data_IF_310572710333
#
_entry.id   IF_310572710333
#
_cell.length_a   1.000
_cell.length_b   1.000
_cell.length_c   1.000
_cell.angle_alpha   90.00
_cell.angle_beta   90.00
_cell.angle_gamma   90.00
#
_symmetry.space_group_name_H-M   'P 1'
#
loop_
_entity.id
_entity.type
_entity.pdbx_description
1 polymer ?
#
# COMPACT_ATOMS: atom_id res chain seq x y z
N UNK A 1 4.37 6.58 33.29
CA UNK A 1 3.87 7.73 32.22
C UNK A 1 2.61 8.10 32.63
N UNK A 2 2.08 8.86 32.69
CA UNK A 2 1.06 9.64 33.05
C UNK A 2 0.19 9.79 31.60
N UNK A 3 -1.09 9.30 31.39
CA UNK A 3 -1.99 9.31 30.31
C UNK A 3 -1.78 10.23 29.24
N UNK A 4 -1.17 11.72 29.61
CA UNK A 4 -0.90 13.11 29.15
C UNK A 4 0.22 13.10 28.46
N UNK A 5 1.38 12.27 28.81
CA UNK A 5 2.81 11.89 28.51
C UNK A 5 2.26 10.84 27.53
N UNK A 6 1.65 10.30 27.61
CA UNK A 6 1.53 8.64 26.27
C UNK A 6 0.89 9.46 25.06
N UNK A 7 -0.06 10.82 25.12
CA UNK A 7 -0.65 11.20 24.05
C UNK A 7 0.40 12.25 23.30
N UNK A 8 1.39 12.74 24.50
CA UNK A 8 2.49 13.42 24.09
C UNK A 8 3.62 12.62 23.03
N UNK A 9 3.88 11.41 23.27
CA UNK A 9 4.70 10.51 22.33
C UNK A 9 3.93 10.44 21.32
N UNK A 10 2.44 9.74 21.33
CA UNK A 10 1.62 10.00 19.52
C UNK A 10 1.63 11.10 18.99
N UNK A 11 1.84 12.34 19.56
CA UNK A 11 2.23 13.24 18.34
C UNK A 11 3.37 13.58 17.91
N UNK A 12 4.49 13.28 18.55
CA UNK A 12 5.83 13.20 18.30
C UNK A 12 6.17 12.15 17.06
N UNK A 13 5.37 10.66 17.35
CA UNK A 13 5.01 9.84 16.27
C UNK A 13 4.76 9.64 15.32
N UNK A 14 3.85 10.42 15.46
CA UNK A 14 2.91 11.05 13.89
C UNK A 14 3.30 11.94 13.14
N UNK A 15 3.63 12.66 13.84
CA UNK A 15 4.73 13.66 13.09
C UNK A 15 5.94 12.90 12.23
N UNK A 16 6.78 12.34 12.58
CA UNK A 16 7.93 11.32 12.26
C UNK A 16 7.13 10.58 11.09
N UNK A 17 6.51 9.99 10.99
CA UNK A 17 6.04 8.99 10.20
C UNK A 17 5.31 9.87 9.18
N UNK A 18 4.35 10.84 9.23
CA UNK A 18 3.92 11.64 8.01
C UNK A 18 5.12 12.58 7.56
N UNK A 19 6.47 12.91 8.48
CA UNK A 19 7.50 13.36 7.81
C UNK A 19 8.04 12.23 6.57
N UNK A 20 8.11 11.08 7.20
CA UNK A 20 8.82 9.76 5.91
C UNK A 20 8.08 9.80 5.39
N UNK A 21 6.31 9.83 5.06
CA UNK A 21 5.69 9.49 4.06
C UNK A 21 5.74 10.70 3.09
N UNK A 22 6.17 11.80 3.54
CA UNK A 22 5.86 13.43 2.82
C UNK A 22 7.47 12.70 1.99
N UNK A 23 8.56 12.57 2.60
CA UNK A 23 10.39 12.40 1.79
C UNK A 23 10.11 10.99 0.85
N UNK A 24 8.90 10.19 1.14
CA UNK A 24 8.80 8.60 0.83
C UNK A 24 7.95 9.40 -0.66
N UNK A 25 6.43 9.61 -0.83
CA UNK A 25 6.52 10.52 -1.68
C UNK A 25 6.74 10.72 -2.71
N UNK A 26 7.57 12.43 -2.09
CA UNK A 26 8.78 13.14 -3.21
C UNK A 26 9.57 12.08 -3.56
N UNK A 27 10.30 11.25 -3.27
CA UNK A 27 10.91 10.32 -3.83
C UNK A 27 10.06 9.14 -4.75
N UNK A 28 8.93 8.90 -4.74
CA UNK A 28 8.18 7.90 -5.50
C UNK A 28 7.84 8.55 -6.71
N UNK A 29 7.44 10.31 -6.51
CA UNK A 29 7.00 10.96 -7.87
C UNK A 29 7.66 11.10 -8.66
N UNK A 30 9.52 10.77 -8.42
CA UNK A 30 10.95 11.30 -9.32
C UNK A 30 10.55 10.17 -9.86
N UNK A 31 10.28 9.33 -9.39
CA UNK A 31 10.30 7.79 -10.45
C UNK A 31 8.74 7.07 -11.10
N UNK A 32 7.80 7.90 -10.96
CA UNK A 32 6.45 7.74 -11.14
C UNK A 32 6.04 7.19 -12.29
N UNK A 33 6.32 7.58 -13.25
CA UNK A 33 6.32 7.23 -15.14
C UNK A 33 7.05 5.70 -15.56
N UNK A 34 7.96 5.23 -14.37
CA UNK A 34 8.55 4.14 -15.03
C UNK A 34 7.48 3.14 -14.19
N UNK A 35 7.40 3.22 -12.86
CA UNK A 35 6.49 3.08 -12.00
C UNK A 35 4.86 2.58 -12.59
N UNK A 36 4.82 3.52 -13.45
CA UNK A 36 3.33 3.56 -13.72
C UNK A 36 3.27 2.40 -15.00
N UNK A 37 4.43 3.12 -15.68
CA UNK A 37 4.29 1.87 -17.21
C UNK A 37 3.95 0.73 -17.35
N UNK A 38 5.32 0.50 -16.25
CA UNK A 38 5.81 -0.74 -16.64
C UNK A 38 5.63 -1.45 -15.24
N UNK A 39 5.13 -1.11 -14.26
CA UNK A 39 4.57 -2.02 -12.82
C UNK A 39 3.34 -1.73 -13.32
N UNK A 40 2.71 -1.02 -13.23
CA UNK A 40 1.03 -1.24 -12.77
C UNK A 40 0.02 -1.23 -14.22
N UNK A 41 0.63 -1.05 -15.05
CA UNK A 41 -0.15 -1.01 -16.39
C UNK A 41 0.07 -1.92 -16.91
N UNK A 42 0.98 -3.35 -16.65
CA UNK A 42 1.17 -4.59 -16.65
C UNK A 42 0.23 -5.64 -17.00
N UNK A 43 -0.25 -6.10 -15.93
CA UNK A 43 -1.49 -6.19 -15.77
C UNK A 43 -2.66 -6.17 -16.51
N UNK A 44 -2.96 -4.90 -16.55
CA UNK A 44 -3.92 -4.47 -18.30
C UNK A 44 -3.22 -4.97 -18.97
N UNK A 45 -2.06 -4.75 -19.73
CA UNK A 45 -1.75 -5.11 -20.83
C UNK A 45 -1.41 -6.33 -20.88
N UNK A 46 -1.43 -7.46 -19.79
CA UNK A 46 -1.18 -8.66 -20.32
C UNK A 46 -2.29 -9.75 -20.17
N UNK A 47 -3.59 -9.00 -19.52
CA UNK A 47 -5.00 -9.66 -19.64
C UNK A 47 -5.85 -8.98 -21.02
N UNK A 48 -4.75 -7.86 -21.67
CA UNK A 48 -5.78 -7.80 -23.15
C UNK A 48 -6.86 -6.58 -22.76
N UNK A 49 -6.62 -5.79 -21.44
CA UNK A 49 -7.43 -4.77 -20.76
C UNK A 49 -7.36 -3.64 -21.64
N UNK A 50 -8.04 -2.72 -22.26
CA UNK A 50 -8.24 -1.38 -23.07
C UNK A 50 -8.62 -0.67 -22.16
N UNK A 51 -7.37 0.42 -21.54
CA UNK A 51 -7.76 1.76 -21.09
C UNK A 51 -7.69 2.83 -21.87
N UNK A 52 -8.44 3.63 -21.26
CA UNK A 52 -8.78 4.90 -21.63
C UNK A 52 -8.85 6.19 -20.03
N UNK A 53 -8.57 7.17 -20.69
CA UNK A 53 -8.68 8.49 -20.09
C UNK A 53 -10.12 9.15 -20.43
N UNK A 54 -11.06 9.13 -19.21
CA UNK A 54 -12.18 9.66 -19.48
C UNK A 54 -12.19 11.43 -19.08
N UNK A 55 -10.87 11.37 -17.93
CA UNK A 55 -11.20 12.93 -17.92
C UNK A 55 -9.83 13.75 -18.17
N UNK A 56 -9.94 15.22 -18.73
CA UNK A 56 -8.96 15.99 -18.64
C UNK A 56 -7.87 16.01 -17.70
N UNK A 57 -7.79 15.93 -16.52
CA UNK A 57 -7.03 15.93 -15.56
C UNK A 57 -7.04 14.81 -14.73
N UNK A 58 -7.38 13.51 -15.38
CA UNK A 58 -7.51 12.01 -14.68
C UNK A 58 -6.07 11.50 -14.29
N UNK A 59 -5.55 11.34 -15.22
CA UNK A 59 -4.24 11.03 -15.11
C UNK A 59 -2.79 12.06 -14.43
N UNK A 60 -3.11 13.12 -14.40
CA UNK A 60 -2.44 14.44 -13.14
C UNK A 60 -2.91 13.40 -11.77
N UNK A 61 -4.18 13.39 -11.53
CA UNK A 61 -4.28 12.83 -10.04
C UNK A 61 -4.17 11.59 -9.96
N UNK A 62 -4.33 10.62 -10.98
CA UNK A 62 -3.91 9.16 -10.62
C UNK A 62 -2.10 9.03 -10.38
N UNK A 63 -1.43 10.34 -10.85
CA UNK A 63 -0.17 10.11 -10.42
C UNK A 63 0.05 10.77 -9.04
N UNK A 64 -0.33 11.69 -8.90
CA UNK A 64 -0.14 12.12 -7.29
C UNK A 64 -0.68 11.07 -6.54
N UNK A 65 -1.79 10.36 -6.65
CA UNK A 65 -2.34 9.16 -5.81
C UNK A 65 -1.20 8.04 -6.03
N UNK A 66 -0.91 7.29 -6.78
CA UNK A 66 -0.14 6.40 -6.94
C UNK A 66 1.40 6.75 -6.16
N UNK A 67 1.71 8.41 -6.11
CA UNK A 67 3.10 8.76 -5.55
C UNK A 67 2.43 8.81 -4.03
N UNK A 68 2.21 9.16 -3.67
CA UNK A 68 1.62 9.10 -2.45
C UNK A 68 1.14 7.63 -1.21
N UNK A 69 0.37 6.51 -2.24
CA UNK A 69 0.97 5.47 -2.03
C UNK A 69 2.05 4.75 -2.02
N UNK A 70 2.47 4.69 -3.23
CA UNK A 70 3.73 3.87 -3.27
C UNK A 70 4.96 4.80 -2.50
N UNK A 71 4.94 6.23 -1.86
CA UNK A 71 5.54 6.70 -1.17
C UNK A 71 5.17 6.25 0.74
N UNK A 72 4.12 5.97 0.94
CA UNK A 72 3.92 5.46 1.90
C UNK A 72 4.31 3.49 1.82
N UNK A 73 4.29 2.82 0.79
CA UNK A 73 4.74 1.31 0.58
C UNK A 73 6.15 1.65 0.84
N UNK A 74 7.08 2.79 0.27
CA UNK A 74 8.64 2.82 0.14
C UNK A 74 8.78 3.15 2.41
N UNK A 75 8.11 4.23 2.46
CA UNK A 75 8.11 4.38 4.35
C UNK A 75 7.25 3.12 5.08
N UNK A 76 6.93 2.47 4.80
CA UNK A 76 6.11 0.97 5.49
C UNK A 76 7.65 0.78 6.97
N UNK A 77 8.81 0.68 6.77
CA UNK A 77 9.73 -0.02 7.82
C UNK A 77 9.63 1.26 9.11
N UNK A 78 9.57 2.44 8.72
CA UNK A 78 9.54 3.79 9.51
C UNK A 78 7.85 3.73 9.82
N UNK A 79 6.90 3.57 9.18
CA UNK A 79 6.07 3.49 9.93
C UNK A 79 5.54 2.59 10.92
N UNK A 80 5.93 1.35 10.72
CA UNK A 80 5.64 0.35 11.14
C UNK A 80 6.65 0.22 12.78
N UNK A 81 7.88 1.00 12.43
CA UNK A 81 8.86 1.49 13.38
C UNK A 81 7.99 2.65 14.54
N UNK A 82 7.93 3.67 14.09
CA UNK A 82 6.59 4.29 14.86
C UNK A 82 5.53 4.15 15.48
N UNK A 83 4.65 3.23 14.31
CA UNK A 83 3.39 2.48 15.41
C UNK A 83 3.78 1.35 16.68
N UNK A 84 4.53 0.72 16.24
CA UNK A 84 5.05 -0.68 17.35
C UNK A 84 6.07 -0.20 18.95
N UNK A 85 6.76 0.94 18.78
CA UNK A 85 7.25 1.63 19.50
C UNK A 85 5.85 2.63 20.05
N UNK A 86 4.88 3.33 19.28
CA UNK A 86 4.06 3.75 20.21
C UNK A 86 3.26 2.72 21.10
N UNK A 87 3.02 1.45 20.72
CA UNK A 87 2.69 0.06 21.44
C UNK A 87 3.55 -0.02 22.50
N UNK A 88 5.02 0.20 22.14
CA UNK A 88 5.55 -0.53 23.18
C UNK A 88 5.93 -0.32 24.94
N UNK A 89 4.90 0.71 25.16
CA UNK A 89 4.47 0.43 26.49
C UNK A 89 3.64 -0.45 26.94
N UNK A 90 2.73 -1.11 26.69
CA UNK A 90 2.12 -2.31 26.56
C UNK A 90 2.76 -3.52 26.18
N UNK A 91 3.74 -3.67 25.56
CA UNK A 91 5.09 -4.58 25.43
C UNK A 91 5.27 -5.64 26.79
N UNK A 92 6.04 -6.34 26.77
CA UNK A 92 6.66 -7.10 28.00
C UNK A 92 8.08 -6.50 27.37
N UNK A 93 8.96 -6.81 29.42
CA UNK A 93 10.21 -6.48 28.60
C UNK A 93 11.01 -6.93 28.06
N UNK A 94 11.08 -8.66 27.67
CA UNK A 94 11.48 -9.18 26.77
C UNK A 94 10.89 -8.36 25.55
N UNK A 95 10.07 -8.30 25.08
CA UNK A 95 9.45 -8.16 23.73
C UNK A 95 9.80 -6.93 23.56
N UNK A 96 10.08 -5.71 23.74
CA UNK A 96 10.99 -4.47 23.46
C UNK A 96 12.24 -4.46 22.69
N UNK A 97 12.94 -5.65 22.84
CA UNK A 97 14.18 -5.82 22.61
C UNK A 97 14.07 -5.85 21.06
N UNK A 98 12.71 -6.93 20.83
CA UNK A 98 12.54 -7.35 19.49
C UNK A 98 11.99 -6.23 18.50
N UNK A 99 11.66 -5.28 18.64
CA UNK A 99 10.79 -4.44 18.20
C UNK A 99 11.34 -4.04 16.56
N UNK A 100 12.59 -4.41 17.25
CA UNK A 100 13.61 -3.79 15.09
C UNK A 100 12.99 -5.43 14.24
N UNK A 101 13.54 -6.09 14.92
CA UNK A 101 12.64 -7.84 14.66
C UNK A 101 11.27 -7.98 13.73
N UNK A 102 10.53 -7.48 14.42
CA UNK A 102 8.95 -7.54 14.60
C UNK A 102 8.76 -6.28 13.27
N UNK A 103 9.13 -5.38 13.18
CA UNK A 103 9.23 -3.90 11.83
C UNK A 103 9.46 -4.73 10.94
N UNK A 104 10.58 -5.48 10.60
CA UNK A 104 11.47 -6.30 9.26
C UNK A 104 10.18 -7.36 9.10
N UNK A 105 9.56 -8.02 9.92
CA UNK A 105 8.66 -8.95 10.11
C UNK A 105 7.57 -8.41 9.60
N UNK A 106 7.20 -7.67 9.67
CA UNK A 106 5.55 -6.52 9.81
C UNK A 106 5.78 -6.27 7.82
N UNK A 107 7.31 -5.60 8.20
CA UNK A 107 7.61 -4.67 6.55
C UNK A 107 7.38 -5.92 5.41
N UNK A 108 8.01 -6.89 6.01
CA UNK A 108 7.77 -8.09 5.05
C UNK A 108 7.06 -8.86 4.62
N UNK A 109 5.87 -9.25 5.70
CA UNK A 109 4.11 -9.31 5.46
C UNK A 109 3.49 -8.43 4.45
N UNK A 110 3.38 -6.97 5.00
CA UNK A 110 3.15 -6.46 3.65
C UNK A 110 3.35 -6.67 2.46
N UNK A 111 4.99 -6.42 2.39
CA UNK A 111 5.29 -6.47 0.56
C UNK A 111 4.86 -7.98 0.09
N UNK A 112 5.06 -8.98 1.10
CA UNK A 112 4.23 -10.47 0.20
C UNK A 112 2.56 -9.94 0.07
N UNK A 113 1.98 -9.47 0.82
CA UNK A 113 0.52 -9.30 0.84
C UNK A 113 0.28 -8.21 -0.35
N UNK A 114 1.58 -7.44 -0.57
CA UNK A 114 1.15 -6.52 -1.96
C UNK A 114 1.40 -7.80 -3.38
N UNK A 115 2.76 -8.51 -2.85
CA UNK A 115 3.00 -9.32 -3.88
C UNK A 115 2.32 -9.94 -4.06
N UNK A 116 1.74 -11.00 -3.50
CA UNK A 116 0.64 -11.64 -3.96
C UNK A 116 -0.89 -11.33 -4.66
N UNK A 117 -1.09 -9.87 -4.08
CA UNK A 117 -2.19 -9.05 -5.12
C UNK A 117 -2.14 -8.57 -6.42
N UNK A 118 -0.33 -8.11 -6.60
CA UNK A 118 -0.36 -8.12 -8.04
C UNK A 118 0.11 -9.11 -8.82
N UNK A 119 0.47 -10.49 -8.30
CA UNK A 119 0.99 -11.20 -9.25
C UNK A 119 -0.06 -12.43 -9.38
N UNK A 120 -1.29 -12.61 -8.35
CA UNK A 120 -1.81 -13.59 -8.66
C UNK A 120 -3.78 -13.07 -8.19
N UNK A 121 -4.07 -12.34 -7.04
CA UNK A 121 -5.08 -11.37 -7.68
C UNK A 121 -5.82 -10.50 -8.40
N UNK A 122 -4.80 -9.67 -8.67
CA UNK A 122 -5.24 -8.62 -10.19
C UNK A 122 -5.00 -9.50 -11.56
N UNK A 123 -4.49 -10.42 -11.74
CA UNK A 123 -4.31 -10.78 -13.06
C UNK A 123 -5.63 -11.97 -13.47
N UNK A 124 -6.14 -12.68 -12.65
CA UNK A 124 -7.44 -13.57 -12.05
C UNK A 124 -8.53 -12.48 -12.15
N UNK A 125 -8.68 -11.34 -11.65
CA UNK A 125 -9.90 -10.36 -11.73
C UNK A 125 -9.35 -9.67 -13.20
N UNK A 126 -8.83 -9.47 -13.30
CA UNK A 126 -8.62 -8.76 -14.56
C UNK A 126 -9.24 -9.46 -15.78
N UNK A 127 -8.73 -10.98 -15.60
CA UNK A 127 -9.06 -11.54 -17.08
C UNK A 127 -10.35 -11.79 -16.72
N UNK A 128 -10.93 -12.59 -15.40
CA UNK A 128 -12.30 -12.64 -15.52
C UNK A 128 -13.13 -11.45 -16.19
N UNK A 129 -12.72 -9.63 -15.81
CA UNK A 129 -13.53 -8.52 -16.22
C UNK A 129 -13.15 -8.59 -17.62
N UNK A 130 -12.91 -8.93 -18.25
CA UNK A 130 -12.43 -9.08 -19.64
C UNK A 130 -13.09 -9.71 -20.43
N UNK A 131 -13.26 -11.02 -19.79
CA UNK A 131 -13.82 -11.87 -20.39
C UNK A 131 -15.87 -12.03 -19.47
N UNK A 132 -15.99 -11.41 -18.79
CA UNK A 132 -16.86 -11.59 -18.31
C UNK A 132 -17.61 -10.07 -19.37
N UNK A 133 -19.16 -10.58 -19.55
CA UNK A 133 -19.93 -9.61 -20.52
C UNK A 133 -20.69 -10.20 -21.67
N UNK A 134 -21.20 -9.28 -22.64
CA UNK A 134 -21.60 -10.11 -23.71
C UNK A 134 -21.28 -9.65 -25.08
N UNK A 135 -20.80 -9.61 -26.19
CA UNK A 135 -20.69 -9.04 -27.03
C UNK A 135 -21.18 -8.17 -27.88
N UNK A 136 -22.01 -7.65 -27.40
CA UNK A 136 -23.09 -6.26 -27.81
C UNK A 136 -22.09 -5.00 -27.17
N UNK A 137 -21.54 -5.63 -25.78
CA UNK A 137 -20.67 -4.37 -24.86
C UNK A 137 -19.58 -4.43 -24.97
N UNK A 138 -18.89 -3.43 -25.56
CA UNK A 138 -17.12 -3.58 -25.44
C UNK A 138 -16.81 -3.03 -24.03
N UNK A 139 -16.16 -3.96 -23.55
CA UNK A 139 -15.46 -3.71 -22.24
C UNK A 139 -14.34 -3.00 -22.19
N UNK A 140 -14.80 -1.59 -22.15
CA UNK A 140 -13.36 -0.46 -22.21
C UNK A 140 -13.67 0.07 -20.98
N UNK A 141 -11.96 0.19 -20.23
CA UNK A 141 -11.69 0.17 -18.59
C UNK A 141 -11.34 1.73 -18.63
N UNK A 142 -12.14 2.71 -17.75
CA UNK A 142 -11.14 3.97 -17.41
C UNK A 142 -9.93 3.66 -16.65
N UNK A 143 -9.30 4.13 -16.92
CA UNK A 143 -7.76 4.61 -16.18
C UNK A 143 -7.82 4.75 -14.95
N UNK A 144 -8.52 5.64 -14.35
CA UNK A 144 -8.54 5.88 -12.58
C UNK A 144 -9.46 4.95 -12.50
N UNK A 145 -10.48 4.23 -12.57
CA UNK A 145 -11.08 2.96 -12.14
C UNK A 145 -10.03 2.02 -11.85
N UNK A 146 -9.18 1.59 -12.78
CA UNK A 146 -8.19 0.83 -12.56
C UNK A 146 -7.66 1.01 -11.94
N UNK A 147 -6.55 2.14 -12.07
CA UNK A 147 -5.67 2.39 -10.60
C UNK A 147 -6.22 2.52 -9.66
N UNK A 148 -7.18 2.88 -9.12
CA UNK A 148 -8.08 3.03 -7.28
C UNK A 148 -8.31 1.38 -7.20
N UNK A 149 -8.95 0.52 -8.30
CA UNK A 149 -8.91 -1.07 -7.67
C UNK A 149 -7.65 -1.49 -7.34
N UNK A 150 -6.55 -1.71 -8.55
CA UNK A 150 -5.36 -1.96 -8.00
C UNK A 150 -4.74 -1.69 -7.01
N UNK A 151 -4.48 -0.27 -6.59
CA UNK A 151 -4.50 0.65 -4.99
C UNK A 151 -5.09 -0.18 -3.80
N UNK A 152 -6.35 0.13 -4.34
CA UNK A 152 -7.56 -0.41 -3.16
C UNK A 152 -7.13 -2.23 -2.96
N UNK A 153 -7.06 -3.10 -3.73
CA UNK A 153 -6.86 -4.11 -3.41
C UNK A 153 -5.52 -4.78 -2.96
N UNK A 154 -4.32 -3.70 -3.81
CA UNK A 154 -2.65 -4.04 -3.00
C UNK A 154 -2.62 -3.56 -1.29
N UNK A 155 -3.16 -2.51 -0.90
CA UNK A 155 -3.16 -2.28 0.06
C UNK A 155 -4.14 -2.57 1.19
N UNK A 156 -5.35 -2.97 0.51
CA UNK A 156 -6.62 -3.95 1.77
C UNK A 156 -5.41 -5.36 1.98
N UNK A 157 -4.38 -6.30 0.33
CA UNK A 157 -3.43 -7.44 0.71
C UNK A 157 -2.67 -6.93 1.41
N UNK A 158 -2.28 -6.16 1.79
CA UNK A 158 -0.73 -5.81 2.93
C UNK A 158 -1.29 -5.55 4.36
N UNK A 159 -2.39 -5.03 4.37
CA UNK A 159 -3.00 -4.94 5.52
C UNK A 159 -3.65 -6.02 5.85
N UNK A 160 -4.31 -7.48 5.22
CA UNK A 160 -4.86 -8.39 5.71
C UNK A 160 -3.45 -9.53 6.29
N UNK A 161 -2.53 -9.14 5.34
CA UNK A 161 -1.13 -9.87 5.59
C UNK A 161 0.01 -9.54 6.82
N UNK A 162 -0.64 -8.28 7.39
CA UNK A 162 -0.19 -7.85 8.74
C UNK A 162 -1.15 -8.63 10.14
N UNK A 163 -2.28 -9.12 9.38
CA UNK A 163 -3.17 -9.83 10.38
C UNK A 163 -2.23 -11.30 11.19
N UNK A 164 -1.55 -12.14 11.05
CA UNK A 164 -0.48 -13.21 11.61
C UNK A 164 0.33 -12.55 12.24
N UNK A 165 1.17 -11.38 12.19
CA UNK A 165 2.03 -10.43 12.97
C UNK A 165 1.18 -9.86 13.99
N UNK A 166 -0.23 -9.28 13.88
CA UNK A 166 -1.02 -9.19 15.15
C UNK A 166 -1.55 -10.22 16.41
N UNK A 167 -1.88 -11.34 15.35
CA UNK A 167 -2.13 -12.54 15.93
C UNK A 167 -0.99 -13.08 17.13
N UNK A 168 0.09 -13.15 16.69
CA UNK A 168 1.32 -13.99 17.33
C UNK A 168 1.73 -12.63 18.46
N UNK A 169 1.04 -11.38 18.80
CA UNK A 169 1.37 -10.64 19.59
C UNK A 169 0.34 -10.32 20.69
N UNK A 170 -1.00 -10.91 19.97
CA UNK A 170 -2.27 -11.05 21.25
C UNK A 170 -2.17 -12.26 21.67
N UNK A 171 -1.77 -13.26 21.38
CA UNK A 171 -1.54 -14.57 21.65
C UNK A 171 -0.38 -14.56 22.56
#
# INVERSE_FOLDING_TARGET
>A
MSFLDHLEELRWRLIYAIIGVVIGSIAAWIFIEPLVEVVLLKPARDSGAILQNLRPFGQLFLFVQVSIVVGIVITLPNLFYQLWRFISPALKKTEKKYILAIVIYSTLCFLAGIAFAYFVMLPLALKFAVEFGTEAIKNEFAINEYMSIIISVMLAAGFIFELPMVSFFLT
#
